data_IF_386137867503
#
_entry.id   IF_386137867503
#
_cell.length_a   1.000
_cell.length_b   1.000
_cell.length_c   1.000
_cell.angle_alpha   90.00
_cell.angle_beta   90.00
_cell.angle_gamma   90.00
#
_symmetry.space_group_name_H-M   'P 1'
#
loop_
_entity.id
_entity.type
_entity.pdbx_description
1 polymer ?
#
# COMPACT_ATOMS: atom_id res chain seq x y z
N UNK A 1 60.97 -11.43 11.35
CA UNK A 1 61.20 -11.97 12.73
C UNK A 1 59.98 -12.13 13.81
N UNK A 2 59.97 -13.62 14.34
CA UNK A 2 58.88 -13.99 15.15
C UNK A 2 57.12 -14.00 15.09
N UNK A 3 56.97 -15.26 14.42
CA UNK A 3 56.37 -16.68 14.91
C UNK A 3 56.31 -16.88 16.18
N UNK A 4 54.75 -17.39 16.76
CA UNK A 4 54.50 -18.20 17.72
C UNK A 4 52.98 -18.12 17.29
N UNK A 5 51.98 -19.16 16.97
CA UNK A 5 51.61 -20.56 17.34
C UNK A 5 51.39 -20.32 18.40
N UNK A 6 50.00 -21.33 18.22
CA UNK A 6 49.57 -22.27 19.50
C UNK A 6 48.23 -22.66 19.11
N UNK A 7 47.28 -23.40 18.62
CA UNK A 7 47.40 -25.13 18.90
C UNK A 7 45.80 -25.35 19.86
N UNK A 8 44.84 -26.19 18.96
CA UNK A 8 43.80 -26.72 18.81
C UNK A 8 43.92 -27.85 20.32
N UNK A 9 42.68 -27.90 21.26
CA UNK A 9 42.37 -28.89 21.58
C UNK A 9 40.92 -29.53 21.31
N UNK A 10 40.60 -30.45 20.92
CA UNK A 10 39.70 -31.17 20.63
C UNK A 10 39.52 -31.90 22.27
N UNK A 11 38.09 -32.06 22.31
CA UNK A 11 37.87 -32.73 23.70
C UNK A 11 36.61 -33.39 23.09
N UNK A 12 36.84 -34.68 23.21
CA UNK A 12 35.66 -35.92 22.92
C UNK A 12 34.52 -35.79 23.72
N UNK A 13 33.64 -36.60 23.63
CA UNK A 13 32.40 -36.99 23.51
C UNK A 13 32.11 -38.54 24.34
N UNK A 14 31.64 -39.20 25.34
CA UNK A 14 31.36 -40.54 25.50
C UNK A 14 29.91 -40.46 25.36
N UNK A 15 29.62 -42.49 25.35
CA UNK A 15 28.34 -42.17 25.00
C UNK A 15 27.42 -43.07 25.51
N UNK A 16 25.90 -42.79 25.41
CA UNK A 16 24.86 -43.95 25.81
C UNK A 16 24.83 -45.29 27.05
N UNK A 17 23.82 -45.26 27.69
CA UNK A 17 23.04 -46.35 28.27
C UNK A 17 21.67 -46.08 27.98
N UNK A 18 20.79 -47.12 27.18
CA UNK A 18 19.60 -47.65 27.11
C UNK A 18 19.49 -48.65 28.47
N UNK A 19 18.71 -48.11 29.38
CA UNK A 19 17.73 -49.14 30.16
C UNK A 19 16.04 -49.42 29.56
N UNK A 20 15.86 -50.32 28.78
CA UNK A 20 14.34 -51.25 28.73
C UNK A 20 14.42 -51.85 29.96
N UNK A 21 13.03 -51.45 30.41
CA UNK A 21 12.09 -52.50 31.78
C UNK A 21 10.65 -52.19 30.95
N UNK A 22 10.25 -53.52 30.83
CA UNK A 22 8.78 -54.12 30.29
C UNK A 22 7.92 -54.35 31.65
N UNK A 23 6.38 -54.34 31.45
CA UNK A 23 5.43 -54.97 32.57
C UNK A 23 5.20 -53.75 33.83
N UNK A 24 3.96 -53.76 34.12
CA UNK A 24 2.84 -54.51 33.66
C UNK A 24 1.20 -54.22 33.15
N UNK A 25 0.16 -54.90 32.48
CA UNK A 25 -1.34 -54.74 32.86
C UNK A 25 -1.80 -54.54 34.48
N UNK A 26 -2.49 -53.28 34.39
CA UNK A 26 -3.73 -53.51 35.15
C UNK A 26 -4.93 -52.57 34.74
N UNK A 27 -5.95 -53.55 34.47
CA UNK A 27 -7.15 -52.78 33.78
C UNK A 27 -8.13 -52.12 35.12
N UNK A 28 -8.20 -50.96 35.23
CA UNK A 28 -9.50 -50.51 36.24
C UNK A 28 -10.25 -49.22 35.07
N UNK A 29 -11.25 -50.49 34.92
CA UNK A 29 -12.92 -49.36 34.05
C UNK A 29 -12.86 -48.12 35.12
N UNK A 30 -12.64 -46.60 34.73
CA UNK A 30 -13.00 -45.50 35.19
C UNK A 30 -14.26 -44.97 34.42
N UNK A 31 -15.34 -45.01 34.50
CA UNK A 31 -16.59 -44.39 33.49
C UNK A 31 -16.69 -43.12 34.72
N UNK A 32 -15.55 -41.90 33.70
CA UNK A 32 -15.55 -40.61 33.91
C UNK A 32 -16.20 -39.69 33.00
N UNK A 33 -17.32 -39.41 33.28
CA UNK A 33 -18.10 -38.45 32.85
C UNK A 33 -17.56 -37.03 32.48
N UNK A 34 -16.92 -36.81 31.20
CA UNK A 34 -16.38 -35.77 30.59
C UNK A 34 -17.40 -35.07 30.01
N UNK A 35 -17.80 -34.23 30.81
CA UNK A 35 -18.44 -32.95 30.06
C UNK A 35 -17.70 -32.10 29.37
N UNK A 36 -17.52 -32.05 28.09
CA UNK A 36 -17.74 -31.76 27.19
C UNK A 36 -17.82 -30.04 26.94
N UNK A 37 -17.11 -29.10 27.47
CA UNK A 37 -17.06 -27.45 27.74
C UNK A 37 -16.96 -27.99 25.76
N UNK A 38 -17.46 -27.64 24.87
CA UNK A 38 -17.33 -27.07 23.66
C UNK A 38 -17.29 -25.45 23.87
N UNK A 39 -15.62 -25.22 23.89
CA UNK A 39 -15.50 -23.80 23.64
C UNK A 39 -15.30 -23.21 22.14
N UNK A 40 -16.61 -22.98 22.09
CA UNK A 40 -17.33 -22.43 20.53
C UNK A 40 -15.79 -21.17 20.51
N UNK A 41 -14.82 -21.44 19.77
CA UNK A 41 -13.83 -20.15 19.51
C UNK A 41 -15.16 -19.37 18.56
N UNK A 42 -15.46 -18.71 18.70
CA UNK A 42 -16.46 -17.73 17.83
C UNK A 42 -15.04 -16.96 16.91
N UNK A 43 -14.76 -17.45 15.70
CA UNK A 43 -14.22 -16.83 15.35
C UNK A 43 -14.25 -15.02 14.86
N UNK A 44 -13.96 -14.57 15.16
CA UNK A 44 -14.11 -12.95 15.38
C UNK A 44 -13.58 -12.48 14.41
N UNK A 45 -14.14 -12.02 13.61
CA UNK A 45 -13.56 -11.37 12.17
C UNK A 45 -13.89 -11.92 11.30
N UNK A 46 -15.47 -11.92 10.81
CA UNK A 46 -15.03 -11.75 9.42
C UNK A 46 -15.42 -10.89 8.57
N UNK A 47 -13.65 -10.58 8.04
CA UNK A 47 -13.58 -9.51 6.87
C UNK A 47 -14.61 -9.08 6.14
N UNK A 48 -14.96 -7.94 6.50
CA UNK A 48 -16.33 -7.15 5.48
C UNK A 48 -15.76 -7.36 4.06
N UNK A 49 -16.28 -8.85 3.08
CA UNK A 49 -15.96 -8.82 1.90
C UNK A 49 -16.60 -7.25 1.40
N UNK A 50 -15.73 -6.51 0.23
CA UNK A 50 -15.53 -4.82 -0.01
C UNK A 50 -16.95 -5.01 -0.53
N UNK A 51 -17.68 -3.84 -0.46
CA UNK A 51 -18.83 -3.93 -1.36
C UNK A 51 -18.48 -3.23 -2.88
N UNK A 52 -18.68 -3.88 -4.06
CA UNK A 52 -18.75 -3.55 -5.02
C UNK A 52 -19.60 -2.05 -5.64
N UNK A 53 -19.13 -1.08 -6.08
CA UNK A 53 -19.58 0.39 -6.00
C UNK A 53 -19.73 -0.39 -7.83
N UNK A 54 -20.92 0.33 -8.64
CA UNK A 54 -21.31 0.59 -9.78
C UNK A 54 -20.84 2.10 -9.61
N UNK A 55 -20.08 2.50 -10.55
CA UNK A 55 -20.00 3.92 -10.85
C UNK A 55 -21.30 4.71 -11.42
N UNK A 56 -21.74 5.89 -10.68
CA UNK A 56 -22.76 6.39 -11.19
C UNK A 56 -22.03 7.38 -11.58
N UNK A 57 -22.30 7.94 -13.04
CA UNK A 57 -21.91 9.00 -13.43
C UNK A 57 -22.30 10.12 -12.86
N UNK A 58 -21.89 10.73 -11.91
CA UNK A 58 -22.29 12.23 -11.15
C UNK A 58 -21.78 13.44 -12.10
N UNK A 59 -21.41 13.30 -13.64
CA UNK A 59 -21.54 14.60 -14.25
C UNK A 59 -20.26 15.31 -13.49
N UNK A 60 -19.10 15.04 -14.03
CA UNK A 60 -17.63 15.74 -13.95
C UNK A 60 -17.71 16.65 -12.35
N UNK A 61 -17.96 16.35 -11.85
CA UNK A 61 -18.04 16.50 -10.19
C UNK A 61 -16.45 17.12 -9.62
N UNK A 62 -15.82 16.20 -10.25
CA UNK A 62 -14.10 15.97 -9.44
C UNK A 62 -13.26 16.48 -10.43
N UNK A 63 -11.85 17.21 -9.96
CA UNK A 63 -11.54 17.18 -11.02
C UNK A 63 -11.01 15.65 -11.60
N UNK A 64 -11.00 16.22 -13.12
CA UNK A 64 -9.92 14.77 -14.00
C UNK A 64 -8.86 15.17 -14.73
N UNK A 65 -8.18 16.66 -14.83
CA UNK A 65 -7.02 16.77 -16.06
C UNK A 65 -7.56 18.14 -16.42
N UNK A 66 -6.83 18.25 -17.23
CA UNK A 66 -7.69 19.33 -18.68
C UNK A 66 -6.31 18.44 -20.13
N UNK A 67 -7.62 18.39 -21.52
CA UNK A 67 -7.30 17.98 -22.26
C UNK A 67 -5.59 18.18 -22.64
N UNK A 68 -4.71 17.22 -22.60
CA UNK A 68 -3.69 18.05 -23.60
C UNK A 68 -2.53 16.58 -24.06
N UNK A 69 -2.60 16.86 -25.62
CA UNK A 69 -1.80 15.53 -26.52
C UNK A 69 -0.74 15.23 -26.01
N UNK A 70 0.05 16.67 -25.37
CA UNK A 70 1.38 16.69 -25.22
C UNK A 70 1.97 15.82 -23.76
N UNK A 71 0.98 15.74 -22.97
CA UNK A 71 1.42 14.96 -21.65
C UNK A 71 0.78 13.69 -22.18
N UNK A 72 1.95 12.61 -21.28
CA UNK A 72 1.86 11.03 -21.32
C UNK A 72 0.67 10.46 -21.55
N UNK A 73 -0.51 10.76 -20.38
CA UNK A 73 -1.68 10.22 -19.96
C UNK A 73 -2.87 10.99 -21.15
N UNK A 74 -2.13 12.51 -22.00
CA UNK A 74 -3.28 12.83 -22.70
C UNK A 74 -4.27 14.08 -21.77
N UNK A 75 -3.77 14.00 -20.60
CA UNK A 75 -4.47 15.25 -19.85
C UNK A 75 -3.01 15.94 -18.77
N UNK A 76 -3.23 17.18 -19.13
CA UNK A 76 -2.19 17.89 -18.21
C UNK A 76 -2.91 17.96 -16.53
N UNK A 77 -2.32 18.31 -15.77
CA UNK A 77 -3.01 18.47 -14.11
C UNK A 77 -4.25 19.57 -13.77
N UNK A 78 -5.26 19.22 -13.55
CA UNK A 78 -6.32 20.11 -13.22
C UNK A 78 -5.98 21.46 -12.86
N UNK A 79 -6.77 22.48 -13.16
CA UNK A 79 -6.32 23.92 -13.22
C UNK A 79 -6.60 24.18 -11.74
N UNK A 80 -5.66 25.68 -10.77
CA UNK A 80 -5.62 25.83 -9.36
C UNK A 80 -7.27 26.05 -9.32
N UNK A 81 -8.63 26.16 -10.00
CA UNK A 81 -10.00 26.59 -9.64
C UNK A 81 -10.89 25.12 -9.64
N UNK A 82 -10.38 24.30 -10.06
CA UNK A 82 -10.64 22.57 -10.82
C UNK A 82 -11.60 22.21 -9.15
N UNK A 83 -11.19 22.25 -8.52
CA UNK A 83 -12.18 21.89 -7.23
C UNK A 83 -12.81 23.25 -6.78
N UNK A 84 -14.16 23.49 -6.15
CA UNK A 84 -14.49 24.45 -5.81
C UNK A 84 -15.07 24.10 -3.99
N UNK A 85 -14.10 25.75 -4.05
CA UNK A 85 -13.91 25.66 -2.00
C UNK A 85 -12.71 25.30 -1.73
N UNK A 86 -11.92 24.98 -2.98
CA UNK A 86 -10.51 25.04 -2.68
C UNK A 86 -9.49 25.37 -3.52
N UNK A 87 -8.26 25.54 -3.22
CA UNK A 87 -7.13 26.02 -3.54
C UNK A 87 -5.92 25.04 -4.03
N UNK A 88 -5.11 25.23 -4.98
CA UNK A 88 -4.24 24.35 -5.60
C UNK A 88 -3.04 24.71 -5.04
N UNK A 89 -2.38 23.45 -3.94
CA UNK A 89 -1.32 23.97 -3.06
C UNK A 89 -0.13 23.35 -3.43
N UNK A 90 -0.32 22.32 -4.40
CA UNK A 90 0.45 21.46 -5.03
C UNK A 90 0.58 20.85 -6.45
N UNK A 91 1.33 21.40 -7.15
CA UNK A 91 1.55 20.21 -8.14
C UNK A 91 2.56 19.80 -8.61
N UNK A 92 2.49 18.44 -9.72
CA UNK A 92 3.81 18.17 -10.33
C UNK A 92 3.54 17.67 -11.68
N UNK A 93 3.74 17.15 -12.52
CA UNK A 93 4.01 16.93 -13.88
C UNK A 93 5.15 15.62 -14.30
N UNK A 94 6.17 15.62 -12.97
CA UNK A 94 7.45 14.72 -13.45
C UNK A 94 8.13 14.50 -14.23
N UNK A 95 8.06 16.29 -14.87
CA UNK A 95 9.34 17.19 -16.17
C UNK A 95 10.69 16.98 -15.59
N UNK A 96 11.20 16.26 -16.20
CA UNK A 96 13.11 15.99 -16.49
C UNK A 96 12.96 14.65 -15.87
N UNK A 97 14.45 14.57 -15.20
CA UNK A 97 14.98 13.06 -14.64
C UNK A 97 15.29 12.76 -13.31
N UNK A 98 14.60 13.80 -12.16
CA UNK A 98 15.19 13.87 -11.18
C UNK A 98 14.19 13.95 -10.43
N UNK A 99 14.15 13.21 -8.84
CA UNK A 99 12.72 13.14 -8.22
C UNK A 99 12.36 14.50 -7.91
N UNK A 100 11.43 15.34 -7.19
CA UNK A 100 10.88 16.31 -6.99
C UNK A 100 11.18 16.31 -5.66
N UNK A 101 11.93 17.64 -4.80
CA UNK A 101 11.96 18.20 -3.77
C UNK A 101 11.02 18.03 -2.84
N UNK A 102 10.94 17.43 -1.76
CA UNK A 102 10.27 17.00 -1.06
C UNK A 102 9.84 15.60 -1.05
N UNK A 103 10.61 15.03 -1.80
CA UNK A 103 9.96 13.50 -2.11
C UNK A 103 11.13 12.77 -1.89
N UNK A 104 10.90 11.58 -0.98
CA UNK A 104 12.17 10.57 -1.01
C UNK A 104 11.60 8.75 -1.28
N UNK A 105 13.16 8.34 -1.95
CA UNK A 105 12.74 6.77 -2.53
C UNK A 105 12.78 6.14 -1.06
N UNK A 106 11.64 5.10 -1.20
CA UNK A 106 12.31 4.30 -0.48
C UNK A 106 13.03 3.01 -0.56
N UNK A 107 13.72 2.66 0.67
CA UNK A 107 14.58 1.37 0.61
C UNK A 107 14.35 0.32 1.52
N UNK A 108 14.94 -0.46 1.66
CA UNK A 108 15.13 -2.03 2.11
C UNK A 108 13.58 -2.61 2.09
N UNK A 109 13.37 -3.29 3.25
CA UNK A 109 12.14 -4.73 3.18
C UNK A 109 10.93 -3.20 3.17
N UNK A 110 9.73 -3.56 2.60
CA UNK A 110 8.50 -2.74 2.88
C UNK A 110 7.97 -3.82 4.28
N UNK A 111 7.11 -2.55 5.08
CA UNK A 111 6.48 -2.83 5.99
C UNK A 111 5.08 -4.14 5.41
N UNK A 112 5.16 -5.40 6.34
CA UNK A 112 4.43 -6.52 6.23
C UNK A 112 4.59 -7.51 4.67
N UNK A 113 5.23 -7.17 4.18
CA UNK A 113 5.88 -7.67 3.07
C UNK A 113 7.45 -7.91 3.12
N UNK A 114 7.59 -9.59 4.48
CA UNK A 114 9.52 -9.63 4.41
C UNK A 114 9.83 -9.98 3.78
N UNK A 115 9.72 -10.86 2.31
CA UNK A 115 10.11 -11.44 0.93
C UNK A 115 9.85 -10.11 -0.10
N UNK A 116 9.78 -9.21 0.10
CA UNK A 116 9.85 -7.34 -0.59
C UNK A 116 11.25 -7.32 -0.12
N UNK A 117 11.48 -6.29 -1.30
CA UNK A 117 12.58 -4.97 -1.46
C UNK A 117 12.17 -3.92 -2.20
N UNK A 118 12.52 -2.61 -1.48
CA UNK A 118 12.58 -1.51 -2.36
C UNK A 118 14.01 -0.92 -2.49
N UNK A 119 13.83 -0.91 -4.10
CA UNK A 119 14.93 -0.18 -4.48
C UNK A 119 15.42 0.95 -4.97
N UNK A 120 16.13 2.01 -4.83
CA UNK A 120 16.36 2.89 -5.50
C UNK A 120 16.14 3.31 -6.96
N UNK A 121 17.00 2.48 -8.13
CA UNK A 121 16.85 2.30 -9.35
C UNK A 121 15.53 1.97 -9.55
N UNK A 122 14.62 1.38 -8.97
CA UNK A 122 13.52 1.16 -9.35
C UNK A 122 12.29 2.35 -9.12
N UNK A 123 13.06 3.72 -8.84
CA UNK A 123 12.25 4.69 -9.09
C UNK A 123 12.50 5.51 -9.90
N UNK A 124 12.40 5.64 -11.22
CA UNK A 124 12.72 6.81 -12.27
C UNK A 124 11.54 7.58 -12.71
N UNK A 125 12.07 9.21 -12.76
CA UNK A 125 11.46 9.82 -13.56
C UNK A 125 12.04 10.36 -14.97
N UNK A 126 11.30 10.40 -15.62
CA UNK A 126 11.51 10.32 -17.18
C UNK A 126 10.52 10.82 -17.87
N UNK A 127 10.47 12.12 -19.28
CA UNK A 127 9.83 12.07 -19.92
C UNK A 127 7.82 12.16 -19.54
N UNK A 128 8.32 13.41 -18.30
CA UNK A 128 6.82 13.44 -17.80
C UNK A 128 6.08 12.97 -16.80
N UNK A 129 6.95 11.39 -16.52
CA UNK A 129 6.38 10.27 -15.53
C UNK A 129 7.33 9.69 -14.88
N UNK A 130 6.69 9.86 -13.43
CA UNK A 130 7.21 8.69 -12.74
C UNK A 130 6.92 7.56 -12.74
N UNK A 131 8.07 6.76 -12.65
CA UNK A 131 7.46 4.99 -12.54
C UNK A 131 8.07 4.22 -11.55
N UNK A 132 7.22 3.50 -10.74
CA UNK A 132 7.26 2.87 -9.70
C UNK A 132 7.74 1.41 -10.52
N UNK A 133 9.15 0.90 -10.97
CA UNK A 133 9.34 -0.29 -11.35
C UNK A 133 9.46 -1.39 -10.53
N UNK A 134 8.90 -2.63 -11.44
CA UNK A 134 9.09 -4.33 -10.70
C UNK A 134 10.07 -5.15 -11.33
N UNK A 135 11.08 -5.55 -11.15
CA UNK A 135 11.40 -7.02 -11.52
C UNK A 135 12.46 -7.51 -11.09
N UNK A 136 13.33 -8.68 -11.15
CA UNK A 136 14.39 -9.54 -10.55
C UNK A 136 15.66 -8.70 -11.10
N UNK A 137 16.13 -7.90 -9.68
CA UNK A 137 17.35 -7.48 -9.62
C UNK A 137 18.46 -8.17 -9.46
N UNK A 138 19.45 -8.20 -9.92
CA UNK A 138 20.67 -8.80 -9.86
C UNK A 138 21.81 -8.49 -8.66
N UNK A 139 21.60 -7.80 -8.26
CA UNK A 139 22.35 -6.63 -7.23
C UNK A 139 21.11 -7.24 -5.57
N UNK A 140 20.24 -7.90 -5.84
CA UNK A 140 19.24 -8.89 -4.89
C UNK A 140 19.34 -10.31 -4.92
N UNK A 141 20.45 -10.80 -5.68
CA UNK A 141 20.10 -12.21 -5.58
C UNK A 141 19.20 -12.77 -6.81
N UNK A 142 18.62 -11.87 -7.77
CA UNK A 142 17.88 -11.83 -8.75
C UNK A 142 16.57 -12.32 -8.22
N UNK A 143 15.70 -11.83 -7.11
CA UNK A 143 14.77 -11.62 -6.15
C UNK A 143 13.61 -10.15 -6.86
N UNK A 144 12.15 -10.27 -7.08
CA UNK A 144 11.62 -9.31 -6.83
C UNK A 144 11.96 -8.17 -6.42
N UNK A 145 12.28 -6.72 -7.00
CA UNK A 145 12.47 -5.23 -6.11
C UNK A 145 11.79 -4.75 -6.85
N UNK A 146 10.84 -3.82 -6.12
CA UNK A 146 9.70 -2.76 -6.37
C UNK A 146 10.58 -1.32 -6.21
N UNK A 147 9.97 -0.87 -6.73
CA UNK A 147 9.84 0.91 -6.46
C UNK A 147 8.63 1.46 -5.67
N UNK A 148 9.18 2.54 -4.69
CA UNK A 148 8.50 2.84 -3.55
C UNK A 148 9.16 4.33 -3.52
N UNK A 149 8.29 5.50 -3.21
CA UNK A 149 8.35 7.10 -3.30
C UNK A 149 7.39 7.37 -1.87
N UNK A 150 7.64 8.72 -1.10
CA UNK A 150 6.68 9.36 -0.63
C UNK A 150 7.23 10.66 -0.46
N UNK A 151 6.00 11.47 -0.44
CA UNK A 151 6.30 13.15 -0.34
C UNK A 151 6.12 13.45 1.46
N UNK A 152 7.43 13.08 1.78
CA UNK A 152 7.95 12.82 3.06
C UNK A 152 8.28 14.34 3.45
N UNK A 153 8.62 15.06 2.60
CA UNK A 153 9.00 16.59 3.34
C UNK A 153 7.97 17.42 3.31
N UNK A 154 6.79 16.95 3.04
CA UNK A 154 5.55 17.90 2.55
C UNK A 154 3.97 16.99 2.92
N UNK A 155 4.38 17.13 4.48
CA UNK A 155 3.45 16.58 4.84
C UNK A 155 2.01 17.37 4.96
N UNK A 156 0.43 17.01 4.67
CA UNK A 156 -0.48 17.71 4.80
C UNK A 156 -1.77 16.97 5.63
N UNK A 157 -2.30 18.08 6.36
CA UNK A 157 -3.64 17.84 6.62
C UNK A 157 -4.71 18.36 6.52
N UNK A 158 -5.87 17.29 6.37
CA UNK A 158 -7.16 17.61 5.08
C UNK A 158 -6.53 18.66 3.87
N UNK A 159 -8.03 18.51 3.31
CA UNK A 159 -7.60 18.40 1.45
C UNK A 159 -7.53 17.46 0.68
N UNK A 160 -7.92 17.98 -0.80
CA UNK A 160 -7.81 17.18 -1.72
C UNK A 160 -7.00 16.29 -2.49
N UNK A 161 -6.36 15.17 -2.95
CA UNK A 161 -5.10 14.73 -3.76
C UNK A 161 -5.79 14.47 -5.10
N UNK A 162 -5.34 14.54 -6.57
CA UNK A 162 -5.70 14.06 -7.52
C UNK A 162 -4.29 13.60 -8.47
N UNK A 163 -4.57 12.26 -8.62
CA UNK A 163 -3.23 11.68 -9.30
C UNK A 163 -3.31 10.83 -10.22
N UNK A 164 -3.17 11.38 -11.38
CA UNK A 164 -2.84 10.62 -13.15
C UNK A 164 -1.96 9.47 -12.50
N UNK A 165 -2.66 8.19 -12.97
CA UNK A 165 -1.73 6.86 -13.23
C UNK A 165 -2.77 6.12 -13.89
N UNK A 166 -1.88 4.97 -13.96
CA UNK A 166 -2.20 3.83 -14.49
C UNK A 166 -0.74 2.41 -14.31
N UNK A 167 -1.40 1.19 -14.15
CA UNK A 167 -0.58 0.00 -14.17
C UNK A 167 -0.03 -0.95 -15.82
N UNK A 168 0.84 -1.27 -15.91
CA UNK A 168 0.95 -2.29 -17.37
C UNK A 168 0.75 -3.08 -17.39
N UNK A 169 0.49 -3.85 -16.39
CA UNK A 169 0.45 -5.23 -15.96
C UNK A 169 0.10 -5.24 -14.69
N UNK A 170 -0.52 -6.76 -14.35
CA UNK A 170 -1.49 -6.88 -13.03
C UNK A 170 0.52 -8.06 -12.19
N UNK A 171 0.28 -8.34 -11.23
CA UNK A 171 1.57 -8.82 -10.38
C UNK A 171 1.55 -8.24 -8.82
N UNK A 172 2.39 -7.16 -9.02
CA UNK A 172 2.71 -6.17 -7.38
C UNK A 172 1.22 -5.64 -7.37
N UNK A 173 1.55 -5.54 -5.78
CA UNK A 173 0.06 -4.64 -5.29
C UNK A 173 0.71 -3.26 -5.25
N UNK A 174 0.05 -2.14 -6.32
CA UNK A 174 0.25 -0.84 -6.34
C UNK A 174 -0.56 -0.37 -5.35
N UNK A 175 -0.08 0.50 -4.50
CA UNK A 175 -0.71 1.34 -4.13
C UNK A 175 -0.52 2.87 -3.63
N UNK A 176 -1.89 3.58 -4.28
CA UNK A 176 -1.52 5.38 -3.82
C UNK A 176 -2.30 5.31 -2.42
N UNK A 177 -1.49 5.95 -1.38
CA UNK A 177 -2.17 6.22 -0.10
C UNK A 177 -1.65 7.15 0.74
N UNK A 178 -2.11 7.46 1.67
CA UNK A 178 -1.77 8.42 2.73
C UNK A 178 -1.42 7.63 4.22
N UNK A 179 -0.06 7.98 4.34
CA UNK A 179 0.17 7.73 5.80
C UNK A 179 0.97 8.44 6.78
N UNK A 180 0.72 7.99 8.14
CA UNK A 180 0.97 9.51 9.26
C UNK A 180 2.38 9.80 8.52
N UNK A 181 2.78 10.98 8.12
CA UNK A 181 3.96 11.78 9.03
C UNK A 181 4.60 11.48 10.39
N UNK A 182 4.09 10.94 11.43
CA UNK A 182 4.12 10.77 12.72
C UNK A 182 5.05 9.21 12.69
N UNK A 183 4.43 8.45 11.50
CA UNK A 183 5.12 7.21 11.74
C UNK A 183 4.33 6.56 12.89
N UNK A 184 3.79 6.64 13.26
CA UNK A 184 2.68 6.01 14.41
C UNK A 184 0.97 5.29 13.29
N UNK A 185 1.38 3.94 12.94
CA UNK A 185 0.20 3.73 12.12
C UNK A 185 -0.36 2.47 13.24
N UNK A 186 -2.07 2.35 12.88
CA UNK A 186 -2.61 3.02 11.68
C UNK A 186 -2.49 4.77 12.61
N UNK A 187 -2.74 6.00 11.63
CA UNK A 187 -3.86 5.74 10.27
C UNK A 187 -3.17 5.74 9.55
N UNK A 188 -4.16 5.27 8.32
CA UNK A 188 -3.75 4.89 6.52
C UNK A 188 -5.43 5.00 6.08
N UNK A 189 -4.72 5.99 5.07
CA UNK A 189 -6.14 6.27 3.86
C UNK A 189 -5.75 6.05 2.37
N UNK A 190 -5.87 4.36 1.89
CA UNK A 190 -5.97 3.97 0.86
C UNK A 190 -6.90 4.78 -0.30
N UNK A 191 -6.52 5.46 -1.41
CA UNK A 191 -7.24 5.81 -2.26
C UNK A 191 -7.75 5.57 -3.68
N UNK A 192 -6.28 4.23 -4.14
CA UNK A 192 -6.12 3.14 -5.12
C UNK A 192 -4.99 2.17 -4.57
N UNK A 193 -5.89 1.17 -4.14
CA UNK A 193 -4.91 -0.67 -3.83
C UNK A 193 -5.47 -1.48 -4.68
N UNK A 194 -4.26 -2.10 -5.97
CA UNK A 194 -4.99 -3.01 -6.55
C UNK A 194 -4.90 -4.62 -6.03
N UNK A 195 -3.81 -4.95 -4.84
CA UNK A 195 -3.96 -6.17 -4.81
C UNK A 195 -3.30 -7.12 -5.65
N UNK A 196 -2.08 -6.49 -6.56
CA UNK A 196 -2.12 -7.04 -7.72
C UNK A 196 -2.86 -7.31 -9.04
N UNK A 197 -4.14 -6.81 -8.64
CA UNK A 197 -5.12 -7.04 -9.92
C UNK A 197 -5.11 -6.35 -11.71
N UNK A 198 -5.28 -6.39 -12.01
CA UNK A 198 -5.29 -5.05 -13.20
C UNK A 198 -6.54 -5.37 -13.92
N UNK A 199 -8.08 -5.56 -13.16
CA UNK A 199 -9.20 -5.22 -13.23
C UNK A 199 -10.12 -4.83 -12.08
N UNK A 200 -9.30 -4.67 -11.00
CA UNK A 200 -10.48 -3.87 -10.45
C UNK A 200 -9.04 -3.34 -9.07
N UNK A 201 -9.77 -2.22 -7.91
CA UNK A 201 -8.74 -2.17 -6.91
C UNK A 201 -9.99 -1.60 -5.80
N UNK A 202 -9.05 -1.10 -4.56
CA UNK A 202 -9.65 -0.83 -3.21
C UNK A 202 -9.12 0.42 -2.74
N UNK A 203 -9.81 0.78 -2.24
CA UNK A 203 -9.42 1.36 -0.91
C UNK A 203 -9.84 1.09 0.11
N UNK A 204 -9.05 1.77 1.46
CA UNK A 204 -9.30 1.45 2.59
C UNK A 204 -8.80 2.54 3.56
N UNK A 205 -9.89 2.66 4.64
CA UNK A 205 -9.39 3.27 5.95
C UNK A 205 -8.66 2.74 6.99
N UNK A 206 -8.02 2.62 7.37
CA UNK A 206 -7.30 2.02 8.64
C UNK A 206 -7.36 3.09 9.78
N UNK A 207 -8.21 2.48 11.30
CA UNK A 207 -8.16 3.19 12.16
C UNK A 207 -8.15 2.50 13.76
N UNK A 208 -8.18 3.08 14.39
CA UNK A 208 -7.98 2.36 15.90
C UNK A 208 -6.63 1.62 16.27
N UNK A 209 -6.47 1.65 17.44
CA UNK A 209 -5.44 0.90 17.86
C UNK A 209 -5.31 -0.99 17.36
N UNK A 210 -6.78 -1.05 17.20
CA UNK A 210 -6.78 -2.60 16.53
C UNK A 210 -6.82 -3.06 15.28
N UNK A 211 -6.67 -1.44 13.85
CA UNK A 211 -6.13 -2.04 12.66
C UNK A 211 -7.40 -2.30 12.46
N UNK A 212 -9.12 -1.81 12.64
CA UNK A 212 -10.16 -1.86 12.04
C UNK A 212 -10.14 -1.07 10.49
N UNK A 213 -10.58 -1.68 9.73
CA UNK A 213 -10.23 -1.15 8.10
C UNK A 213 -12.17 -1.52 7.45
N UNK A 214 -11.85 -0.26 7.08
CA UNK A 214 -13.33 -0.40 5.57
C UNK A 214 -13.07 0.06 4.35
N UNK A 215 -13.38 -0.53 3.81
CA UNK A 215 -13.03 -1.03 2.50
C UNK A 215 -14.32 -0.76 0.97
N UNK A 216 -14.06 0.09 0.43
CA UNK A 216 -14.76 0.17 -1.08
C UNK A 216 -14.01 -0.73 -2.07
N UNK A 217 -14.83 -1.36 -3.04
CA UNK A 217 -14.09 -1.51 -4.44
C UNK A 217 -14.82 -1.36 -5.35
N UNK A 218 -14.22 -1.09 -6.48
CA UNK A 218 -14.64 -0.93 -7.91
C UNK A 218 -13.38 -1.72 -8.82
N UNK A 219 -14.89 -2.27 -9.98
CA UNK A 219 -14.37 -3.00 -11.04
C UNK A 219 -13.51 -2.12 -12.36
N UNK A 220 -12.74 -1.78 -12.66
CA UNK A 220 -11.92 -1.07 -13.50
C UNK A 220 -11.03 -1.54 -14.41
N UNK A 221 -10.26 -1.22 -15.31
CA UNK A 221 -9.47 -1.74 -16.04
C UNK A 221 -8.10 -0.89 -16.05
N UNK A 222 -7.25 -0.88 -14.96
CA UNK A 222 -6.37 -0.69 -14.34
C UNK A 222 -4.97 0.00 -15.62
N UNK A 223 -5.50 -0.60 -16.27
CA UNK A 223 -4.16 -0.51 -17.52
C UNK A 223 -4.14 0.93 -18.41
N UNK A 224 -5.37 1.37 -18.34
CA UNK A 224 -5.79 2.84 -18.77
C UNK A 224 -5.33 3.48 -17.43
N UNK A 225 -5.58 4.68 -18.13
CA UNK A 225 -4.76 5.77 -17.33
C UNK A 225 -6.26 6.57 -16.71
N UNK A 226 -6.37 6.72 -15.21
CA UNK A 226 -7.42 7.29 -14.59
C UNK A 226 -7.06 8.37 -13.55
N UNK A 227 -8.03 8.84 -13.34
CA UNK A 227 -7.66 10.28 -12.33
C UNK A 227 -8.39 9.40 -10.70
N UNK A 228 -7.79 8.98 -9.92
CA UNK A 228 -7.98 8.93 -8.71
C UNK A 228 -7.83 10.07 -7.81
N UNK A 229 -8.95 9.96 -6.50
CA UNK A 229 -8.71 11.18 -5.87
C UNK A 229 -9.29 10.88 -4.43
N UNK A 230 -8.70 11.39 -3.55
CA UNK A 230 -9.05 11.18 -2.29
C UNK A 230 -9.12 12.57 -1.65
N UNK A 231 -10.74 13.30 -1.28
CA UNK A 231 -11.04 14.78 -0.73
C UNK A 231 -10.97 14.01 0.81
N UNK A 232 -10.35 14.39 1.91
CA UNK A 232 -10.56 14.38 3.66
C UNK A 232 -10.43 15.61 4.14
N UNK A 233 -11.32 15.43 4.89
CA UNK A 233 -11.58 16.33 5.92
C UNK A 233 -12.15 16.12 7.45
N UNK A 234 -12.60 16.98 8.29
CA UNK A 234 -12.44 16.74 9.81
C UNK A 234 -13.33 15.55 9.94
N UNK A 235 -14.38 15.50 8.74
CA UNK A 235 -15.48 14.47 9.02
C UNK A 235 -15.99 13.78 7.86
N UNK A 236 -15.09 13.62 6.81
CA UNK A 236 -15.65 12.71 5.62
C UNK A 236 -14.49 12.29 5.07
N UNK A 237 -13.98 11.49 4.78
CA UNK A 237 -13.27 10.90 3.44
C UNK A 237 -13.99 10.50 1.91
N UNK A 238 -13.70 10.46 1.19
CA UNK A 238 -14.43 10.73 -0.08
C UNK A 238 -13.46 10.40 -1.24
N UNK A 239 -13.71 9.37 -1.80
CA UNK A 239 -12.85 8.63 -2.82
C UNK A 239 -13.48 8.76 -4.15
N UNK A 240 -12.74 8.87 -5.38
CA UNK A 240 -13.58 9.71 -6.93
C UNK A 240 -12.18 8.50 -7.33
N UNK A 241 -12.84 8.41 -9.15
CA UNK A 241 -12.12 8.14 -10.24
C UNK A 241 -12.52 8.49 -10.91
N UNK A 242 -12.12 8.86 -11.78
CA UNK A 242 -12.50 9.87 -13.60
C UNK A 242 -13.50 10.75 -13.14
N UNK A 243 -13.11 11.63 -12.07
CA UNK A 243 -14.25 12.57 -11.45
C UNK A 243 -15.67 12.13 -10.97
N UNK A 244 -15.68 10.79 -10.97
CA UNK A 244 -17.14 10.20 -10.61
C UNK A 244 -17.20 9.52 -8.30
N UNK A 245 -17.79 9.43 -7.73
CA UNK A 245 -17.24 9.21 -6.27
C UNK A 245 -17.78 7.72 -6.47
N UNK A 246 -16.79 7.15 -5.54
CA UNK A 246 -16.99 5.44 -5.49
C UNK A 246 -17.44 4.87 -4.32
N UNK A 247 -16.15 5.90 -3.53
CA UNK A 247 -16.41 5.17 -1.90
C UNK A 247 -16.50 6.72 -0.82
N UNK A 248 -17.46 6.15 0.22
CA UNK A 248 -17.14 7.71 1.27
C UNK A 248 -17.07 6.77 2.06
N UNK A 249 -16.10 7.05 2.92
CA UNK A 249 -16.21 7.00 5.15
C UNK A 249 -16.60 8.27 5.90
N UNK A 250 -17.58 8.01 6.48
CA UNK A 250 -18.21 9.67 7.33
C UNK A 250 -18.36 8.81 8.46
N UNK A 251 -17.24 8.60 9.47
CA UNK A 251 -16.94 8.19 11.13
C UNK A 251 -16.47 9.58 11.44
N UNK A 252 -16.79 10.48 12.14
CA UNK A 252 -15.94 11.64 12.05
C UNK A 252 -14.42 10.92 13.49
N UNK A 253 -15.31 10.29 14.47
CA UNK A 253 -13.88 9.98 15.68
C UNK A 253 -13.40 9.28 14.89
N UNK A 254 -13.49 8.48 13.92
CA UNK A 254 -12.36 7.62 13.28
C UNK A 254 -11.58 8.41 12.60
N UNK A 255 -12.10 8.98 11.81
CA UNK A 255 -11.18 10.00 10.76
C UNK A 255 -10.10 10.65 11.40
N UNK A 256 -8.50 10.13 10.55
CA UNK A 256 -7.39 10.88 11.23
C UNK A 256 -7.24 12.48 11.37
N UNK A 257 -6.52 12.76 12.13
CA UNK A 257 -6.42 14.34 12.41
C UNK A 257 -4.69 15.22 11.80
N UNK A 258 -3.81 13.51 12.22
CA UNK A 258 -2.34 13.93 12.24
C UNK A 258 -2.28 13.92 10.79
N UNK A 259 -1.11 14.73 10.49
CA UNK A 259 -0.80 15.05 9.13
C UNK A 259 -0.12 14.09 8.80
N UNK A 260 -0.47 13.89 7.26
CA UNK A 260 -0.44 12.62 6.91
C UNK A 260 0.56 12.77 5.15
N UNK A 261 1.43 12.02 4.73
CA UNK A 261 2.35 12.17 3.47
C UNK A 261 1.60 11.27 2.13
N UNK A 262 1.82 11.54 1.06
CA UNK A 262 1.14 10.67 0.19
C UNK A 262 2.29 10.00 -0.40
N UNK A 263 2.11 8.61 -0.40
CA UNK A 263 2.89 7.37 -1.09
C UNK A 263 2.71 7.25 -1.80
N UNK A 264 3.80 6.55 -2.88
CA UNK A 264 3.34 5.62 -3.96
C UNK A 264 3.93 4.22 -3.98
N UNK A 265 3.76 3.00 -3.73
CA UNK A 265 4.20 2.09 -3.54
C UNK A 265 3.96 0.75 -4.66
N UNK A 266 5.51 0.57 -5.04
CA UNK A 266 5.05 -1.22 -5.45
C UNK A 266 5.30 -2.44 -4.60
N UNK A 267 4.37 -3.11 -4.12
CA UNK A 267 4.98 -4.62 -3.18
C UNK A 267 4.62 -5.95 -4.02
N UNK A 268 5.96 -6.93 -4.38
CA UNK A 268 5.68 -7.81 -4.31
C UNK A 268 4.70 -8.51 -3.25
N UNK A 269 4.01 -9.28 -3.47
CA UNK A 269 2.80 -10.40 -2.53
C UNK A 269 2.95 -11.50 -2.63
N UNK A 270 4.34 -12.17 -3.05
CA UNK A 270 4.31 -13.85 -3.28
C UNK A 270 3.97 -14.28 -2.01
N UNK A 271 4.55 -14.12 -0.41
CA UNK A 271 4.82 -14.26 0.70
C UNK A 271 3.13 -14.79 0.84
N UNK A 272 2.41 -13.81 0.75
CA UNK A 272 0.99 -13.31 1.01
C UNK A 272 0.23 -14.48 0.06
N UNK A 273 0.43 -15.30 -0.41
CA UNK A 273 -0.17 -16.47 -1.27
C UNK A 273 -0.95 -16.12 -2.36
N UNK A 274 -0.77 -14.92 -3.07
CA UNK A 274 -1.34 -13.72 -3.55
C UNK A 274 -0.72 -13.89 -5.24
N UNK A 275 -0.87 -13.32 -6.64
CA UNK A 275 -0.32 -13.10 -7.43
C UNK A 275 1.01 -12.72 -7.62
N UNK A 276 1.96 -13.67 -7.93
CA UNK A 276 3.69 -12.58 -7.70
C UNK A 276 3.36 -12.24 -9.35
N UNK A 277 4.56 -11.24 -9.60
CA UNK A 277 4.94 -10.60 -10.88
C UNK A 277 5.41 -11.85 -11.74
N UNK A 278 5.05 -11.95 -12.45
CA UNK A 278 5.31 -12.71 -14.08
C UNK A 278 6.24 -12.36 -14.82
N UNK A 279 6.04 -11.04 -15.13
CA UNK A 279 7.37 -10.59 -15.64
C UNK A 279 7.62 -9.10 -15.04
N UNK A 280 8.39 -8.41 -15.46
CA UNK A 280 8.16 -6.98 -15.20
C UNK A 280 7.14 -6.12 -15.21
N UNK A 281 7.28 -5.01 -14.61
CA UNK A 281 6.16 -4.24 -14.68
C UNK A 281 5.87 -2.82 -14.35
N UNK A 282 5.52 -2.20 -14.47
CA UNK A 282 5.32 -0.45 -14.09
C UNK A 282 4.60 -0.22 -13.28
N UNK A 283 4.27 0.40 -12.66
CA UNK A 283 3.10 0.99 -12.11
C UNK A 283 3.57 2.87 -12.92
N UNK A 284 2.42 3.66 -13.61
CA UNK A 284 2.93 4.96 -14.09
C UNK A 284 2.04 6.26 -13.45
N UNK A 285 3.19 7.16 -13.04
CA UNK A 285 2.10 8.34 -12.66
C UNK A 285 2.76 9.26 -13.77
N UNK A 286 1.49 9.98 -13.82
CA UNK A 286 2.10 11.05 -14.68
C UNK A 286 2.00 12.78 -14.24
N UNK A 287 1.56 12.97 -13.47
CA UNK A 287 0.81 13.95 -12.63
C UNK A 287 0.19 13.34 -11.36
N UNK A 288 0.47 14.53 -9.99
CA UNK A 288 -0.22 15.06 -8.73
C UNK A 288 -0.24 16.17 -8.96
N UNK A 289 -1.96 16.61 -8.25
CA UNK A 289 -2.33 18.04 -7.84
C UNK A 289 -3.04 17.76 -6.50
N UNK A 290 -2.34 18.99 -5.86
CA UNK A 290 -3.33 18.82 -4.06
C UNK A 290 -3.57 20.12 -3.95
N UNK A 291 -5.15 19.62 -3.21
CA UNK A 291 -5.90 21.24 -2.71
C UNK A 291 -5.93 21.25 -1.26
N UNK A 292 -5.85 22.47 -0.70
CA UNK A 292 -6.53 23.16 0.44
C UNK A 292 -7.99 23.96 0.88
N UNK A 293 -8.30 23.62 1.62
CA UNK A 293 -9.63 24.36 1.59
C UNK A 293 -9.06 25.63 1.23
N UNK A 294 -10.32 26.93 0.48
CA UNK A 294 -9.75 28.00 0.76
C UNK A 294 -10.34 28.87 2.23
N UNK A 295 -9.83 29.70 2.44
CA UNK A 295 -10.35 30.73 3.81
C UNK A 295 -11.76 30.69 3.58
N UNK A 296 -12.21 30.28 4.73
CA UNK A 296 -14.09 31.02 4.23
C UNK A 296 -14.14 32.59 4.66
N UNK A 297 -14.54 32.79 3.68
CA UNK A 297 -14.43 34.54 2.83
C UNK A 297 -15.83 34.82 4.37
#
# INVERSE_FOLDING_TARGET
>A
MKILSARAHLGFAPPQQRRSATRSLVSTILVALIWALSIQWSAAGAASTPSSVTLVNLNGQFPVGTPDATEPSGQAPPSATALVGYTLSYENDFVGTSVPPGWDIFTGIPGSDPGGHFGISHVVVNDGLLELNTYRDRAWHNRWVTGGICQCGLPIRYGAIFVRSRINRPGPNEAELLWPAGKVWPPEIDFNETGGSATSTTTSVHFGKANHIVRSAVNINMRQWHTWGVIWTPTSITYTVDGTIWGTFEVPSEISHAPMTLDFEQRQICEEHRQCPSAPTSMQIDWVAEYTASPAT
#
